data_IF_475825114795
#
_entry.id   IF_475825114795
#
_cell.length_a   1.000
_cell.length_b   1.000
_cell.length_c   1.000
_cell.angle_alpha   90.00
_cell.angle_beta   90.00
_cell.angle_gamma   90.00
#
_symmetry.space_group_name_H-M   'P 1'
#
loop_
_entity.id
_entity.type
_entity.pdbx_description
1 polymer ?
#
# COMPACT_ATOMS: atom_id res chain seq x y z
N UNK A 1 -4.54 -14.88 11.08
CA UNK A 1 -2.96 -14.34 10.99
C UNK A 1 -2.39 -14.15 11.93
N UNK A 2 -1.23 -14.45 12.75
CA UNK A 2 -0.67 -14.38 13.66
C UNK A 2 0.05 -12.69 13.96
N UNK A 3 0.36 -12.02 14.87
CA UNK A 3 0.63 -10.98 15.29
C UNK A 3 1.95 -10.63 15.02
N UNK A 4 2.95 -11.59 14.64
CA UNK A 4 3.82 -11.77 14.26
C UNK A 4 3.99 -11.67 12.67
N UNK A 5 3.25 -12.28 12.27
CA UNK A 5 3.28 -12.20 10.98
C UNK A 5 2.64 -11.05 10.31
N UNK A 6 1.32 -10.36 10.97
CA UNK A 6 1.05 -9.04 10.97
C UNK A 6 2.09 -7.87 10.75
N UNK A 7 3.17 -7.83 11.90
CA UNK A 7 4.18 -7.10 12.19
C UNK A 7 5.39 -7.53 11.28
N UNK A 8 5.45 -8.09 10.51
CA UNK A 8 5.85 -8.40 9.26
C UNK A 8 5.73 -7.83 8.13
N UNK A 9 4.73 -8.22 7.68
CA UNK A 9 4.11 -7.17 6.53
C UNK A 9 3.74 -5.84 6.69
N UNK A 10 3.56 -5.37 8.02
CA UNK A 10 3.86 -3.83 7.88
C UNK A 10 5.08 -3.21 7.90
N UNK A 11 6.24 -4.09 8.37
CA UNK A 11 7.33 -3.69 8.39
C UNK A 11 8.06 -3.31 6.74
N UNK A 12 7.71 -4.73 5.98
CA UNK A 12 8.10 -4.41 4.54
C UNK A 12 6.97 -3.79 3.42
N UNK A 13 6.11 -3.57 3.69
CA UNK A 13 4.82 -2.73 3.38
C UNK A 13 4.99 -1.24 3.53
N UNK A 14 5.98 -1.19 4.71
CA UNK A 14 5.74 0.31 5.59
C UNK A 14 7.15 1.13 5.37
N UNK A 15 8.12 0.11 5.12
CA UNK A 15 9.40 0.57 4.84
C UNK A 15 9.88 1.22 3.86
N UNK A 16 10.89 2.23 4.54
CA UNK A 16 11.48 3.06 3.40
C UNK A 16 12.81 2.27 3.05
N UNK A 17 13.65 2.77 1.99
CA UNK A 17 14.92 2.33 1.50
C UNK A 17 16.19 1.78 2.85
N UNK A 18 15.80 2.25 4.41
CA UNK A 18 16.94 1.70 4.99
C UNK A 18 16.40 0.41 5.36
N UNK A 19 14.79 0.00 5.23
CA UNK A 19 14.65 -1.46 5.78
C UNK A 19 15.22 -2.60 4.66
N UNK A 20 16.02 -1.87 3.43
CA UNK A 20 16.87 -2.87 2.60
C UNK A 20 17.13 -3.58 3.32
N UNK A 21 17.98 -2.91 4.16
CA UNK A 21 19.36 -3.44 4.69
C UNK A 21 18.67 -4.95 5.67
N UNK A 22 17.80 -4.35 6.69
CA UNK A 22 16.77 -5.29 7.16
C UNK A 22 16.42 -6.87 6.03
N UNK A 23 15.94 -6.57 4.92
CA UNK A 23 15.91 -7.51 4.36
C UNK A 23 16.57 -8.51 4.17
N UNK A 24 17.98 -7.75 3.18
CA UNK A 24 18.96 -8.66 3.12
C UNK A 24 19.68 -9.56 3.83
N UNK A 25 19.52 -8.80 5.00
CA UNK A 25 20.07 -9.76 6.85
C UNK A 25 18.50 -11.04 6.76
N UNK A 26 17.72 -10.27 6.07
CA UNK A 26 16.99 -11.48 7.32
C UNK A 26 16.92 -12.92 5.75
N UNK A 27 17.38 -12.46 4.78
CA UNK A 27 17.75 -12.97 3.61
C UNK A 27 18.77 -14.17 3.98
N UNK A 28 19.75 -13.57 4.44
CA UNK A 28 20.95 -14.25 4.74
C UNK A 28 20.96 -15.36 5.87
N UNK A 29 19.80 -14.97 6.78
CA UNK A 29 19.65 -16.04 7.82
C UNK A 29 18.33 -16.30 8.23
N UNK A 30 18.06 -17.00 6.33
CA UNK A 30 16.68 -17.98 6.52
C UNK A 30 15.40 -17.45 7.22
N UNK A 31 15.14 -16.08 6.92
CA UNK A 31 14.04 -15.50 7.17
C UNK A 31 14.23 -15.00 8.60
N UNK A 32 15.00 -14.85 9.46
CA UNK A 32 15.15 -14.72 10.66
C UNK A 32 14.63 -13.15 11.16
N UNK A 33 13.89 -12.65 10.54
CA UNK A 33 13.55 -11.08 10.60
C UNK A 33 14.17 -10.52 12.53
N UNK A 34 13.62 -10.90 13.82
CA UNK A 34 14.34 -10.34 14.39
C UNK A 34 15.40 -10.51 14.68
N UNK A 35 15.72 -11.51 14.61
CA UNK A 35 18.01 -11.26 14.25
C UNK A 35 18.06 -10.45 13.06
N UNK A 36 17.74 -10.12 12.36
CA UNK A 36 17.73 -9.30 11.24
C UNK A 36 17.90 -7.86 11.78
N UNK A 37 16.62 -7.73 12.09
CA UNK A 37 16.41 -6.52 12.65
C UNK A 37 17.84 -5.84 14.44
N UNK A 38 17.96 -7.19 14.85
CA UNK A 38 19.14 -6.64 15.87
C UNK A 38 20.35 -6.30 15.55
N UNK A 39 20.56 -7.61 14.24
CA UNK A 39 21.69 -7.20 13.69
C UNK A 39 22.08 -5.61 13.02
N UNK A 40 20.97 -5.19 12.22
CA UNK A 40 21.19 -4.12 11.34
C UNK A 40 21.08 -2.90 12.69
N UNK A 41 20.38 -2.70 13.93
CA UNK A 41 20.37 -1.87 14.89
C UNK A 41 18.86 -1.01 14.20
N UNK A 42 17.79 -1.38 13.10
CA UNK A 42 17.07 -0.37 12.67
C UNK A 42 15.93 -0.52 13.89
N UNK A 43 15.19 0.68 14.09
CA UNK A 43 13.94 0.55 14.66
C UNK A 43 12.72 0.56 14.10
N UNK A 44 12.12 -1.11 14.21
CA UNK A 44 11.01 -1.27 13.37
C UNK A 44 9.96 -0.36 13.61
N UNK A 45 9.19 0.14 15.08
CA UNK A 45 7.87 0.85 15.13
C UNK A 45 8.25 2.45 14.70
N UNK A 46 9.66 2.82 14.17
CA UNK A 46 9.43 3.86 13.25
C UNK A 46 8.97 3.73 11.77
N UNK A 47 8.59 2.72 11.15
CA UNK A 47 8.00 2.32 10.16
C UNK A 47 6.36 1.78 10.68
N UNK A 48 6.20 0.83 11.80
CA UNK A 48 5.05 0.14 11.73
C UNK A 48 4.10 0.37 13.09
N UNK A 49 4.26 1.63 13.80
CA UNK A 49 3.46 1.79 14.87
C UNK A 49 3.52 3.33 14.96
N UNK A 50 4.28 4.40 14.37
CA UNK A 50 4.06 5.55 14.63
C UNK A 50 2.91 5.96 13.74
N UNK A 51 2.07 7.17 14.37
CA UNK A 51 1.42 8.18 13.86
C UNK A 51 2.11 8.66 12.41
N UNK A 52 1.68 8.79 11.24
CA UNK A 52 1.89 9.31 9.78
C UNK A 52 0.85 10.61 9.78
N UNK A 53 1.31 11.28 9.58
CA UNK A 53 0.76 12.48 8.73
C UNK A 53 0.35 12.23 7.29
N UNK A 54 -0.67 13.24 6.91
CA UNK A 54 -0.84 13.14 5.28
C UNK A 54 0.01 13.70 4.26
N UNK A 55 0.56 15.01 5.01
CA UNK A 55 1.19 15.61 4.38
C UNK A 55 2.67 14.99 4.18
N UNK A 56 3.42 14.11 4.88
CA UNK A 56 4.18 13.61 4.11
C UNK A 56 4.06 12.44 3.29
N UNK A 57 5.18 11.61 2.99
CA UNK A 57 5.06 10.81 1.69
C UNK A 57 4.87 9.24 2.30
N UNK A 58 3.54 8.99 2.14
CA UNK A 58 2.81 7.73 2.85
C UNK A 58 3.39 6.45 1.36
N UNK A 59 3.34 5.08 1.97
CA UNK A 59 3.99 4.02 1.78
C UNK A 59 2.48 4.00 0.37
N UNK A 60 1.27 4.05 0.23
CA UNK A 60 -0.01 3.88 -0.50
C UNK A 60 0.66 4.84 -1.51
N UNK A 61 1.51 6.09 -1.44
CA UNK A 61 1.34 7.14 -2.73
C UNK A 61 2.07 6.45 -3.36
N UNK A 62 3.32 6.21 -3.10
CA UNK A 62 4.95 5.65 -3.99
C UNK A 62 3.59 4.43 -5.19
N UNK A 63 2.92 3.72 -4.40
CA UNK A 63 2.12 2.70 -5.32
C UNK A 63 1.01 3.37 -5.82
N UNK A 64 0.88 3.32 -7.41
CA UNK A 64 -0.82 3.79 -8.30
C UNK A 64 -1.46 2.42 -8.16
N UNK A 65 -2.22 2.28 -7.31
CA UNK A 65 -3.49 1.30 -6.51
C UNK A 65 -4.65 1.77 -8.30
N UNK A 66 -4.86 2.84 -8.85
CA UNK A 66 -6.11 3.17 -9.44
C UNK A 66 -7.26 4.13 -8.36
N UNK A 67 -6.53 3.97 -7.03
CA UNK A 67 -7.50 4.83 -6.38
C UNK A 67 -7.06 6.19 -6.39
N UNK A 68 -8.19 7.09 -5.82
CA UNK A 68 -7.56 8.63 -5.57
C UNK A 68 -7.05 8.55 -3.85
N UNK A 69 -6.49 9.84 -3.69
CA UNK A 69 -5.50 10.04 -2.29
C UNK A 69 -6.53 9.80 -1.15
N UNK A 70 -7.78 11.30 -1.80
CA UNK A 70 -8.90 11.36 -0.58
C UNK A 70 -9.55 9.74 -0.48
N UNK A 71 -9.81 8.76 -1.04
CA UNK A 71 -10.06 7.67 -0.96
C UNK A 71 -9.67 6.75 0.09
N UNK A 72 -7.96 6.66 -0.24
CA UNK A 72 -7.47 6.06 0.54
C UNK A 72 -7.35 7.05 2.34
N UNK A 73 -7.04 8.19 2.31
CA UNK A 73 -7.10 8.92 3.30
C UNK A 73 -8.37 9.05 3.93
N UNK A 74 -9.61 8.50 3.47
CA UNK A 74 -11.08 8.77 4.19
C UNK A 74 -11.14 6.73 4.81
N UNK A 75 -10.68 6.03 4.30
CA UNK A 75 -10.56 4.67 4.31
C UNK A 75 -9.52 5.05 5.51
N UNK A 76 -8.68 5.37 5.66
CA UNK A 76 -7.40 4.78 6.80
C UNK A 76 -8.50 6.02 7.82
N UNK A 77 -8.74 7.28 8.02
CA UNK A 77 -9.46 7.46 8.82
C UNK A 77 -10.40 6.69 9.53
N UNK A 78 -11.15 5.94 8.63
CA UNK A 78 -12.26 4.76 9.53
C UNK A 78 -11.75 3.87 9.74
N UNK A 79 -10.82 3.24 9.53
CA UNK A 79 -10.01 2.21 9.71
C UNK A 79 -9.39 2.53 11.26
N UNK A 80 -9.02 4.30 11.69
CA UNK A 80 -8.73 4.27 12.81
C UNK A 80 -9.70 4.60 13.76
N UNK A 81 -10.73 4.66 13.56
CA UNK A 81 -11.95 4.47 14.00
C UNK A 81 -12.67 3.48 14.45
N UNK A 82 -12.41 2.13 13.78
CA UNK A 82 -12.26 0.70 14.07
C UNK A 82 -14.01 0.93 13.35
N UNK A 83 -13.97 1.78 12.29
CA UNK A 83 -15.32 1.87 11.33
C UNK A 83 -14.76 0.98 10.29
N UNK A 84 -15.88 0.39 9.54
CA UNK A 84 -16.01 -0.95 8.77
C UNK A 84 -16.56 0.17 7.41
N UNK A 85 -16.16 -0.76 6.26
CA UNK A 85 -16.14 0.43 4.89
C UNK A 85 -17.09 -1.05 4.16
N UNK A 86 -17.93 -0.23 3.18
CA UNK A 86 -18.53 -1.17 2.42
C UNK A 86 -17.47 -2.41 1.19
N UNK A 87 -18.22 -3.60 1.46
CA UNK A 87 -17.59 -4.68 0.84
C UNK A 87 -16.66 -3.79 -0.45
N UNK A 88 -15.94 -4.88 -1.51
CA UNK A 88 -15.10 -4.54 -2.76
C UNK A 88 -15.88 -5.58 -3.48
N UNK A 89 -16.72 -5.20 -4.77
CA UNK A 89 -17.55 -3.72 -5.02
C UNK A 89 -18.34 -3.28 -4.32
N UNK A 90 -18.30 -2.02 -3.46
CA UNK A 90 -19.47 -1.60 -3.29
C UNK A 90 -20.27 -0.99 -3.85
N UNK A 91 -20.90 -1.71 -5.45
CA UNK A 91 -22.00 -1.49 -5.95
C UNK A 91 -22.06 -2.30 -7.38
N UNK A 92 -22.89 -2.48 -8.01
CA UNK A 92 -22.79 -3.82 -8.87
C UNK A 92 -21.82 -3.16 -10.21
N UNK A 93 -22.11 -2.14 -10.67
CA UNK A 93 -21.18 -1.35 -11.15
C UNK A 93 -19.95 -0.21 -10.75
N UNK A 94 -18.82 -0.86 -10.33
CA UNK A 94 -18.12 -0.22 -9.71
C UNK A 94 -16.57 0.40 -10.46
N UNK A 95 -16.24 1.77 -10.38
CA UNK A 95 -14.86 1.98 -11.22
C UNK A 95 -13.87 2.29 -10.47
N UNK A 96 -13.92 2.67 -9.19
CA UNK A 96 -12.99 3.42 -8.29
C UNK A 96 -11.61 2.68 -8.29
N UNK A 97 -10.89 1.58 -8.64
CA UNK A 97 -9.83 1.07 -8.54
C UNK A 97 -9.61 0.70 -10.06
N UNK A 98 -10.64 -0.33 -10.85
CA UNK A 98 -10.41 -0.67 -12.07
C UNK A 98 -10.22 -1.77 -12.15
N UNK A 99 -9.98 -2.74 -10.99
CA UNK A 99 -9.21 -4.38 -11.01
C UNK A 99 -10.83 -4.96 -10.71
N UNK A 100 -12.03 -4.67 -10.63
CA UNK A 100 -12.80 -5.74 -10.64
C UNK A 100 -13.61 -5.39 -11.68
N UNK A 101 -13.81 -6.99 -12.66
CA UNK A 101 -14.25 -6.92 -13.70
C UNK A 101 -15.94 -6.80 -13.77
N UNK A 102 -16.28 -5.65 -12.87
CA UNK A 102 -17.86 -6.00 -12.56
C UNK A 102 -18.49 -5.41 -13.82
N UNK A 103 -18.74 -5.77 -14.71
CA UNK A 103 -19.85 -5.94 -15.85
C UNK A 103 -18.89 -4.52 -16.46
N UNK A 104 -18.22 -3.92 -16.20
CA UNK A 104 -17.44 -2.69 -17.29
C UNK A 104 -16.26 -3.05 -17.95
N UNK A 105 -15.66 -3.79 -17.66
CA UNK A 105 -14.38 -4.58 -18.34
C UNK A 105 -15.03 -4.78 -19.77
N UNK A 106 -15.91 -5.50 -19.89
CA UNK A 106 -16.13 -5.82 -21.10
C UNK A 106 -16.80 -5.08 -22.07
N UNK A 107 -17.49 -3.91 -21.44
CA UNK A 107 -17.80 -2.87 -22.01
C UNK A 107 -17.05 -1.53 -22.18
N UNK A 108 -15.46 -1.59 -21.51
CA UNK A 108 -14.70 -0.44 -21.23
C UNK A 108 -14.01 -0.14 -23.12
N UNK A 109 -14.35 1.26 -23.00
CA UNK A 109 -13.20 1.49 -24.30
C UNK A 109 -11.77 1.49 -24.33
N UNK A 110 -11.36 1.02 -25.51
CA UNK A 110 -10.11 0.39 -25.08
C UNK A 110 -8.59 1.53 -24.60
N UNK A 111 -9.56 2.97 -24.69
CA UNK A 111 -8.41 3.70 -23.75
C UNK A 111 -7.91 3.89 -22.21
N UNK A 112 -9.47 3.11 -21.81
CA UNK A 112 -8.95 2.95 -20.15
C UNK A 112 -8.59 1.77 -19.78
N UNK A 113 -8.35 0.85 -21.19
CA UNK A 113 -7.16 -0.59 -20.13
C UNK A 113 -5.78 0.24 -19.87
N UNK A 114 -5.15 0.72 -20.36
CA UNK A 114 -4.10 1.35 -19.95
C UNK A 114 -3.92 2.27 -18.40
N UNK A 115 -4.09 1.70 -17.67
CA UNK A 115 -3.80 2.49 -16.17
C UNK A 115 -2.50 2.71 -15.90
N UNK A 116 -1.97 3.61 -16.48
CA UNK A 116 -1.14 4.61 -16.33
C UNK A 116 -1.64 6.05 -15.79
N UNK A 117 -1.67 6.15 -14.51
CA UNK A 117 -2.23 7.60 -13.09
C UNK A 117 -2.14 8.48 -14.53
N UNK A 118 -3.26 9.36 -14.29
CA UNK A 118 -3.13 10.48 -14.98
C UNK A 118 -1.69 11.63 -14.74
N UNK A 119 -1.46 11.41 -13.69
CA UNK A 119 -0.44 12.44 -13.01
C UNK A 119 1.17 11.97 -13.31
N UNK A 120 1.07 10.70 -13.88
CA UNK A 120 2.60 9.60 -14.60
C UNK A 120 2.28 9.80 -16.08
N UNK A 121 1.08 9.71 -16.83
CA UNK A 121 0.94 10.29 -17.96
C UNK A 121 1.43 11.73 -18.16
N UNK A 122 0.92 12.74 -17.57
CA UNK A 122 1.46 14.20 -17.70
C UNK A 122 2.99 14.23 -17.23
N UNK A 123 3.99 13.95 -16.37
CA UNK A 123 5.31 13.58 -15.97
C UNK A 123 6.28 12.91 -17.39
N UNK A 124 4.91 11.76 -17.72
CA UNK A 124 5.70 11.17 -19.29
C UNK A 124 5.79 12.02 -20.80
N UNK A 125 5.38 12.79 -20.79
CA UNK A 125 4.56 13.40 -21.91
C UNK A 125 6.15 14.37 -22.28
N UNK A 126 7.77 14.44 -21.10
CA UNK A 126 8.45 15.00 -22.46
C UNK A 126 9.00 14.30 -22.73
#
# INVERSE_FOLDING_TARGET
MSARIAHEQALYSSGDRTVAAVIDAAARMKGDLAAAIRQTGIDPAFHTSRDRSYEEFLPWSIVDSGLSFEFLKTEHEKARESLSSLPCPAVEKCTTCGVCPSTWLADAPEALVQIQPAKIRELLAI
#
